data_IF_603143844755
#
_entry.id   IF_603143844755
#
_cell.length_a   1.000
_cell.length_b   1.000
_cell.length_c   1.000
_cell.angle_alpha   90.00
_cell.angle_beta   90.00
_cell.angle_gamma   90.00
#
_symmetry.space_group_name_H-M   'P 1'
#
loop_
_entity.id
_entity.type
_entity.pdbx_description
1 polymer ?
#
# COMPACT_ATOMS: atom_id res chain seq x y z
N UNK A 1 -21.27 52.25 -25.24
CA UNK A 1 -23.04 52.83 -24.69
C UNK A 1 -23.60 51.14 -24.62
N UNK A 2 -23.83 50.95 -23.56
CA UNK A 2 -25.36 51.75 -22.73
C UNK A 2 -24.46 52.50 -21.42
N UNK A 3 -25.50 53.00 -20.67
CA UNK A 3 -25.28 54.02 -19.52
C UNK A 3 -26.23 53.59 -18.20
N UNK A 4 -26.05 54.07 -17.27
CA UNK A 4 -25.78 54.22 -16.40
C UNK A 4 -27.30 54.41 -15.51
N UNK A 5 -27.62 54.31 -14.52
CA UNK A 5 -27.60 54.80 -13.30
C UNK A 5 -27.19 53.68 -11.59
N UNK A 6 -25.98 54.83 -10.90
CA UNK A 6 -26.04 54.88 -9.19
C UNK A 6 -26.81 54.47 -8.74
N UNK A 7 -25.94 53.48 -7.64
CA UNK A 7 -26.66 53.72 -6.24
C UNK A 7 -25.34 53.73 -5.04
N UNK A 8 -25.11 54.86 -4.42
CA UNK A 8 -24.30 55.36 -3.18
C UNK A 8 -24.78 54.76 -2.25
N UNK A 9 -23.58 54.08 -0.99
CA UNK A 9 -24.32 54.02 0.49
C UNK A 9 -23.60 52.87 1.13
N UNK A 10 -22.32 53.72 1.82
CA UNK A 10 -21.58 53.30 3.03
C UNK A 10 -21.26 52.20 3.23
N UNK A 11 -19.92 52.40 3.97
CA UNK A 11 -19.70 51.34 4.99
C UNK A 11 -20.08 51.46 6.33
N UNK A 12 -20.16 49.87 6.70
CA UNK A 12 -20.65 49.24 8.25
C UNK A 12 -19.28 48.65 8.48
N UNK A 13 -18.55 49.73 9.91
CA UNK A 13 -17.89 48.86 10.55
C UNK A 13 -18.27 47.75 11.78
N UNK A 14 -18.22 46.49 11.42
CA UNK A 14 -18.97 45.84 12.31
C UNK A 14 -17.27 45.10 13.55
N UNK A 15 -17.52 46.06 14.20
CA UNK A 15 -16.53 45.72 15.74
C UNK A 15 -16.95 44.25 16.06
N UNK A 16 -16.15 42.83 15.93
CA UNK A 16 -16.46 42.24 16.98
C UNK A 16 -15.28 42.14 17.77
N UNK A 17 -15.73 42.54 19.05
CA UNK A 17 -15.08 42.60 20.62
C UNK A 17 -14.55 41.35 20.88
N UNK A 18 -13.17 41.22 21.27
CA UNK A 18 -12.83 40.30 21.61
C UNK A 18 -13.39 39.53 22.94
N UNK A 19 -13.44 38.39 23.38
CA UNK A 19 -13.38 38.04 23.85
C UNK A 19 -12.27 36.92 24.97
N UNK A 20 -11.63 37.41 26.35
CA UNK A 20 -10.70 37.42 26.89
C UNK A 20 -11.19 35.87 27.37
N UNK A 21 -9.97 34.87 27.22
CA UNK A 21 -10.35 33.93 27.66
C UNK A 21 -9.14 33.63 29.23
N UNK A 22 -10.01 33.85 30.18
CA UNK A 22 -8.83 33.23 31.30
C UNK A 22 -8.41 32.47 31.57
N UNK A 23 -7.13 32.16 31.50
CA UNK A 23 -5.96 31.35 31.77
C UNK A 23 -6.02 31.01 33.44
N UNK A 24 -6.69 30.05 34.30
CA UNK A 24 -6.53 29.85 35.55
C UNK A 24 -5.69 28.64 35.52
N UNK A 25 -4.00 29.50 36.25
CA UNK A 25 -3.29 28.17 36.72
C UNK A 25 -3.65 28.01 37.87
N UNK A 26 -3.48 26.68 38.34
CA UNK A 26 -3.71 25.97 39.53
C UNK A 26 -2.12 24.86 39.56
N UNK A 27 -1.31 25.36 40.85
CA UNK A 27 -0.03 24.95 41.10
C UNK A 27 -0.25 22.85 41.21
N UNK A 28 0.98 22.74 40.68
CA UNK A 28 1.39 21.19 41.37
C UNK A 28 1.63 21.04 42.77
N UNK A 29 1.18 19.86 43.64
CA UNK A 29 1.19 19.57 44.59
C UNK A 29 1.87 18.40 44.92
N UNK A 30 3.22 17.79 45.05
CA UNK A 30 3.24 16.62 45.09
C UNK A 30 2.75 16.14 47.14
N UNK A 31 2.19 15.44 46.61
CA UNK A 31 1.90 14.85 47.59
C UNK A 31 2.26 13.13 48.15
N UNK A 32 3.54 12.73 48.91
CA UNK A 32 3.90 11.33 49.45
C UNK A 32 2.86 11.19 50.04
N UNK A 33 2.24 9.85 49.86
CA UNK A 33 2.01 9.14 50.62
C UNK A 33 1.78 7.34 50.52
N UNK A 34 2.89 6.46 51.70
CA UNK A 34 2.51 5.35 52.26
C UNK A 34 1.85 4.25 51.05
N UNK A 35 2.94 3.57 51.10
CA UNK A 35 3.46 1.70 50.70
C UNK A 35 2.37 1.28 51.25
N UNK A 36 1.29 0.49 50.97
CA UNK A 36 0.89 -1.03 51.40
C UNK A 36 1.79 -1.98 50.96
N UNK A 37 1.96 -2.48 52.12
CA UNK A 37 2.69 -4.37 51.55
C UNK A 37 1.90 -5.15 50.56
N UNK A 38 1.12 -5.06 49.43
CA UNK A 38 0.54 -6.16 48.59
C UNK A 38 0.94 -7.11 47.86
N UNK A 39 0.65 -8.38 48.85
CA UNK A 39 0.90 -9.52 48.07
C UNK A 39 1.45 -9.71 46.75
N UNK A 40 2.77 -10.25 46.48
CA UNK A 40 2.66 -10.25 44.88
C UNK A 40 2.61 -11.61 44.55
N UNK A 41 1.57 -11.54 43.88
CA UNK A 41 0.72 -12.81 43.33
C UNK A 41 1.68 -12.86 41.94
N UNK A 42 2.61 -14.08 42.05
CA UNK A 42 3.39 -13.94 41.00
C UNK A 42 2.49 -14.97 39.69
N UNK A 43 2.52 -14.63 38.34
CA UNK A 43 1.67 -14.84 37.36
C UNK A 43 2.59 -16.48 37.16
N UNK A 44 1.78 -17.51 37.54
CA UNK A 44 1.90 -18.79 36.87
C UNK A 44 2.60 -19.01 35.54
N UNK A 45 4.43 -18.62 35.24
CA UNK A 45 4.51 -18.57 33.98
C UNK A 45 4.90 -20.11 33.62
N UNK A 46 3.53 -20.60 33.48
CA UNK A 46 3.98 -21.87 33.29
C UNK A 46 2.53 -22.77 32.66
N UNK A 47 2.21 -22.59 31.35
CA UNK A 47 1.88 -23.16 30.77
C UNK A 47 2.13 -22.71 29.06
N UNK A 48 3.04 -23.20 28.30
CA UNK A 48 3.20 -22.67 26.96
C UNK A 48 2.06 -22.52 26.27
N UNK A 49 0.91 -21.89 26.49
CA UNK A 49 -0.21 -21.55 24.92
C UNK A 49 0.94 -22.09 24.05
N UNK A 50 0.90 -23.18 22.76
CA UNK A 50 1.20 -22.74 21.40
C UNK A 50 0.76 -21.86 20.87
N UNK A 51 1.76 -20.80 20.59
CA UNK A 51 1.27 -19.79 19.77
C UNK A 51 1.42 -20.00 18.50
N UNK A 52 -0.06 -20.62 18.48
CA UNK A 52 -0.68 -20.84 16.85
C UNK A 52 -0.01 -19.26 16.48
N UNK A 53 0.75 -19.54 15.13
CA UNK A 53 1.32 -18.68 14.31
C UNK A 53 0.33 -17.84 13.31
N UNK A 54 -0.73 -16.93 14.06
CA UNK A 54 -1.70 -16.42 13.02
C UNK A 54 -1.59 -16.15 11.54
N UNK A 55 -2.67 -17.03 10.84
CA UNK A 55 -2.83 -16.98 9.03
C UNK A 55 -2.53 -15.16 9.21
N UNK A 56 -1.08 -14.61 8.48
CA UNK A 56 -1.42 -13.37 8.01
C UNK A 56 -2.19 -12.95 6.84
N UNK A 57 -3.06 -11.62 6.77
CA UNK A 57 -3.88 -11.41 6.23
C UNK A 57 -3.57 -9.75 6.67
N UNK A 58 -4.01 -9.12 5.55
CA UNK A 58 -3.77 -7.99 4.77
C UNK A 58 -5.43 -7.07 5.78
N UNK A 59 -4.65 -6.48 6.62
CA UNK A 59 -5.34 -5.47 7.41
C UNK A 59 -6.00 -4.13 6.50
N UNK A 60 -6.93 -3.79 7.28
CA UNK A 60 -7.20 -2.09 6.38
C UNK A 60 -6.37 -1.22 6.35
N UNK A 61 -5.33 -1.21 6.94
CA UNK A 61 -4.36 -0.19 7.10
C UNK A 61 -3.16 -1.09 5.62
N UNK A 62 -3.33 -1.79 5.75
CA UNK A 62 -1.96 -2.60 5.25
C UNK A 62 -2.44 -2.54 3.22
N UNK A 63 -3.90 -2.74 2.99
CA UNK A 63 -4.60 -2.62 2.52
C UNK A 63 -4.24 -0.92 1.73
N UNK A 64 -4.96 0.11 2.56
CA UNK A 64 -4.64 1.55 1.86
C UNK A 64 -2.90 1.41 1.76
N UNK A 65 -1.88 0.94 2.38
CA UNK A 65 -0.59 1.10 2.43
C UNK A 65 -0.14 0.81 0.68
N UNK A 66 -0.72 -0.37 0.66
CA UNK A 66 -0.11 -1.01 -0.95
C UNK A 66 -1.08 0.20 -2.05
N UNK A 67 -2.35 0.51 -1.68
CA UNK A 67 -2.83 1.18 -2.60
C UNK A 67 -2.33 2.66 -2.78
N UNK A 68 -2.41 3.01 -1.59
CA UNK A 68 -1.24 4.66 -1.76
C UNK A 68 0.37 4.12 -2.36
N UNK A 69 0.96 3.21 -1.77
CA UNK A 69 2.32 3.19 -2.34
C UNK A 69 2.02 2.88 -4.23
N UNK A 70 0.89 2.19 -4.47
CA UNK A 70 1.13 2.10 -6.13
C UNK A 70 0.62 3.59 -6.94
N UNK A 71 0.01 4.13 -6.25
CA UNK A 71 -0.36 5.67 -6.30
C UNK A 71 0.36 6.57 -6.45
N UNK A 72 1.21 6.52 -5.71
CA UNK A 72 2.65 6.98 -5.08
C UNK A 72 3.44 6.89 -6.11
N UNK A 73 4.09 5.85 -6.39
CA UNK A 73 4.94 5.26 -7.51
C UNK A 73 4.27 5.93 -9.11
N UNK A 74 2.94 5.54 -9.07
CA UNK A 74 2.01 5.89 -11.01
C UNK A 74 2.23 7.35 -10.65
N UNK A 75 2.46 8.38 -9.83
CA UNK A 75 2.22 9.82 -9.83
C UNK A 75 4.28 10.46 -10.06
N UNK A 76 4.83 9.46 -9.75
CA UNK A 76 6.30 9.73 -9.98
C UNK A 76 7.22 9.07 -10.91
N UNK A 77 6.13 8.58 -11.90
CA UNK A 77 6.67 8.16 -13.23
C UNK A 77 7.15 9.22 -13.82
N UNK A 78 8.53 9.00 -14.70
CA UNK A 78 9.23 9.87 -15.66
C UNK A 78 9.73 8.88 -16.64
N UNK A 79 9.28 9.66 -18.00
CA UNK A 79 8.81 11.21 -18.23
C UNK A 79 7.19 10.43 -17.67
N UNK A 80 6.64 12.11 -17.43
CA UNK A 80 5.23 11.96 -16.77
C UNK A 80 3.69 11.24 -18.05
N UNK A 81 3.39 10.78 -17.50
CA UNK A 81 2.30 9.90 -18.25
C UNK A 81 1.16 10.50 -18.67
N UNK A 82 0.44 10.68 -19.54
CA UNK A 82 -0.95 11.87 -19.99
C UNK A 82 -2.00 10.99 -19.43
N UNK A 83 -2.09 9.67 -19.17
CA UNK A 83 -2.88 9.01 -19.61
C UNK A 83 -2.93 8.22 -17.92
N UNK A 84 -1.69 7.93 -17.30
CA UNK A 84 -1.84 7.13 -15.89
C UNK A 84 -3.42 7.20 -15.06
N UNK A 85 -4.43 6.06 -15.20
CA UNK A 85 -5.46 6.18 -14.12
C UNK A 85 -5.65 6.03 -13.02
N UNK A 86 -5.91 6.96 -11.95
CA UNK A 86 -5.91 6.83 -10.70
C UNK A 86 -6.51 5.28 -10.34
N UNK A 87 -5.39 4.48 -9.35
CA UNK A 87 -6.15 3.22 -8.74
C UNK A 87 -6.61 2.97 -7.66
N UNK A 88 -7.82 2.95 -7.97
CA UNK A 88 -8.49 2.10 -6.28
C UNK A 88 -8.76 0.70 -5.69
N UNK A 89 -9.08 0.29 -4.48
CA UNK A 89 -9.55 -0.97 -4.25
C UNK A 89 -10.33 -1.63 -4.48
N UNK A 90 -10.10 -3.00 -5.06
CA UNK A 90 -11.40 -3.93 -5.48
C UNK A 90 -11.29 -5.16 -5.01
N UNK A 91 -12.29 -5.37 -3.60
CA UNK A 91 -12.57 -6.89 -3.13
C UNK A 91 -12.36 -8.07 -4.10
N UNK A 92 -13.08 -8.14 -5.34
CA UNK A 92 -13.06 -9.21 -5.80
C UNK A 92 -12.00 -9.71 -6.43
N UNK A 93 -11.15 -9.09 -6.84
CA UNK A 93 -9.61 -9.06 -7.12
C UNK A 93 -8.97 -9.50 -5.51
N UNK A 94 -9.18 -9.14 -4.93
CA UNK A 94 -8.19 -9.36 -3.67
C UNK A 94 -9.21 -10.61 -2.87
N UNK A 95 -9.93 -10.96 -3.09
CA UNK A 95 -10.33 -12.30 -2.49
C UNK A 95 -9.92 -13.47 -4.11
N UNK A 96 -10.18 -13.02 -5.30
CA UNK A 96 -9.45 -13.70 -6.19
C UNK A 96 -7.60 -14.16 -5.65
N UNK A 97 -6.86 -12.92 -5.00
CA UNK A 97 -5.62 -13.09 -5.08
C UNK A 97 -5.16 -13.65 -3.49
N UNK A 98 -6.12 -13.78 -2.55
CA UNK A 98 -6.16 -14.41 -1.50
C UNK A 98 -6.50 -16.18 -1.83
N UNK A 99 -7.53 -16.31 -2.84
CA UNK A 99 -8.00 -18.34 -3.16
C UNK A 99 -6.65 -18.16 -3.84
N UNK A 100 -5.58 -17.82 -5.14
CA UNK A 100 -4.29 -17.99 -5.32
C UNK A 100 -3.21 -18.12 -4.42
N UNK A 101 -3.15 -17.20 -3.51
CA UNK A 101 -1.94 -17.45 -2.66
C UNK A 101 -2.08 -18.32 -1.19
N UNK A 102 -3.29 -18.60 -1.41
CA UNK A 102 -3.16 -20.33 -0.25
C UNK A 102 -2.79 -21.52 -0.92
N UNK A 103 -2.61 -21.48 -2.27
CA UNK A 103 -2.03 -22.14 -3.21
C UNK A 103 -0.47 -22.41 -2.89
N UNK A 104 0.09 -21.76 -2.26
CA UNK A 104 1.60 -21.73 -1.91
C UNK A 104 2.22 -22.24 -3.28
N UNK A 105 1.88 -21.85 -4.69
CA UNK A 105 2.62 -22.21 -5.81
C UNK A 105 3.15 -20.87 -6.58
N UNK A 106 4.08 -21.11 -6.72
CA UNK A 106 5.10 -19.94 -7.99
C UNK A 106 4.98 -19.52 -8.82
N UNK A 107 4.16 -19.64 -8.98
CA UNK A 107 3.04 -19.14 -10.60
C UNK A 107 1.86 -18.62 -10.45
N UNK A 108 2.11 -17.42 -11.70
CA UNK A 108 0.74 -16.66 -12.28
C UNK A 108 -0.45 -17.68 -12.34
N UNK A 109 -1.55 -17.38 -11.65
CA UNK A 109 -3.08 -18.14 -11.83
C UNK A 109 -4.32 -17.20 -11.15
N UNK A 110 -5.28 -18.16 -11.55
CA UNK A 110 -5.27 -19.34 -11.92
C UNK A 110 -5.70 -18.90 -13.22
N UNK A 111 -5.17 -20.20 -14.60
CA UNK A 111 -5.03 -19.23 -15.72
C UNK A 111 -6.22 -18.86 -16.52
N UNK A 112 -7.27 -19.65 -16.32
CA UNK A 112 -8.43 -18.60 -16.76
C UNK A 112 -8.77 -17.17 -16.45
N UNK A 113 -8.20 -16.76 -15.45
CA UNK A 113 -8.37 -15.45 -15.07
C UNK A 113 -7.31 -14.49 -15.73
N UNK A 114 -6.05 -14.86 -15.78
CA UNK A 114 -4.81 -14.34 -16.54
C UNK A 114 -4.68 -13.58 -17.72
N UNK A 115 -6.10 -14.07 -18.71
CA UNK A 115 -6.68 -13.54 -19.52
C UNK A 115 -6.78 -11.80 -19.13
N UNK A 116 -7.30 -11.47 -18.20
CA UNK A 116 -8.01 -10.59 -18.05
C UNK A 116 -7.31 -9.99 -16.97
N UNK A 117 -6.69 -9.82 -16.13
CA UNK A 117 -5.88 -9.92 -14.71
C UNK A 117 -4.56 -10.08 -14.89
N UNK A 118 -4.11 -8.62 -14.84
CA UNK A 118 -2.57 -8.70 -14.37
C UNK A 118 -2.38 -9.11 -13.00
N UNK A 119 -0.98 -9.73 -12.59
CA UNK A 119 -0.82 -10.34 -11.27
C UNK A 119 0.94 -9.98 -10.89
N UNK A 120 1.36 -9.57 -9.91
CA UNK A 120 2.41 -9.56 -9.78
C UNK A 120 2.59 -10.45 -8.39
N UNK A 121 3.80 -10.94 -8.06
CA UNK A 121 4.45 -11.63 -6.80
C UNK A 121 5.11 -11.34 -6.23
N UNK A 122 5.20 -11.90 -5.06
CA UNK A 122 6.49 -10.98 -4.49
C UNK A 122 6.61 -12.31 -2.64
N UNK A 123 7.76 -12.58 -2.61
CA UNK A 123 8.13 -13.86 -1.74
C UNK A 123 9.25 -13.22 -0.56
N UNK A 124 8.91 -13.68 0.63
CA UNK A 124 10.47 -13.23 1.66
C UNK A 124 9.95 -14.77 2.39
N UNK A 125 11.14 -15.10 3.30
CA UNK A 125 11.38 -15.58 4.58
C UNK A 125 11.96 -14.94 5.29
N UNK A 126 12.32 -15.40 6.90
CA UNK A 126 12.90 -14.36 7.23
C UNK A 126 12.66 -13.61 8.36
N UNK A 127 12.61 -12.18 8.71
CA UNK A 127 12.75 -11.24 9.39
C UNK A 127 11.66 -10.42 8.89
N UNK A 128 10.43 -10.22 9.98
CA UNK A 128 9.58 -9.67 8.91
C UNK A 128 9.24 -8.67 8.36
N UNK A 129 8.89 -8.21 7.03
CA UNK A 129 8.77 -7.23 6.35
C UNK A 129 7.38 -6.79 6.25
N UNK A 130 7.27 -5.49 6.42
CA UNK A 130 6.18 -5.03 6.26
C UNK A 130 5.50 -5.20 5.10
N UNK A 131 3.90 -4.70 4.46
CA UNK A 131 3.73 -4.96 3.37
C UNK A 131 4.33 -4.06 2.22
N UNK A 132 4.58 -2.98 2.50
CA UNK A 132 5.22 -1.81 1.24
C UNK A 132 6.26 -2.76 0.83
N UNK A 133 7.07 -3.14 2.32
CA UNK A 133 8.74 -3.70 1.72
C UNK A 133 8.55 -4.87 0.50
N UNK A 134 7.47 -5.83 0.72
CA UNK A 134 7.52 -6.56 -0.31
C UNK A 134 6.74 -6.05 -1.83
N UNK A 135 6.66 -5.08 -1.65
CA UNK A 135 6.13 -4.43 -3.38
C UNK A 135 7.12 -3.35 -3.52
N UNK A 136 7.91 -3.05 -2.41
CA UNK A 136 8.97 -2.00 -2.89
C UNK A 136 9.96 -2.33 -3.74
N UNK A 137 10.57 -3.60 -3.69
CA UNK A 137 11.32 -4.25 -4.86
C UNK A 137 10.71 -4.44 -6.52
N UNK A 138 9.49 -4.10 -6.60
CA UNK A 138 8.84 -4.09 -7.90
C UNK A 138 8.94 -2.92 -8.33
N UNK A 139 8.84 -1.53 -7.88
CA UNK A 139 8.91 -0.78 -8.07
C UNK A 139 10.91 0.07 -8.46
N UNK A 140 11.48 -0.48 -7.89
CA UNK A 140 13.11 -0.59 -7.75
C UNK A 140 13.75 -1.05 -9.22
N UNK A 141 12.55 -2.14 -9.78
CA UNK A 141 12.94 -2.34 -11.05
C UNK A 141 12.66 -1.27 -12.05
N UNK A 142 12.36 -0.01 -12.06
CA UNK A 142 12.50 1.18 -12.68
C UNK A 142 13.56 1.15 -12.67
N UNK A 143 15.05 1.00 -12.25
CA UNK A 143 16.59 1.50 -12.27
C UNK A 143 16.61 0.36 -13.74
N UNK A 144 16.31 -0.73 -14.14
CA UNK A 144 16.56 -0.90 -15.47
C UNK A 144 15.70 -0.83 -16.50
N UNK A 145 14.09 -0.45 -16.21
CA UNK A 145 13.56 -0.28 -17.27
C UNK A 145 13.91 1.25 -17.77
N UNK A 146 13.57 1.46 -19.43
CA UNK A 146 13.99 2.43 -19.90
C UNK A 146 12.33 2.80 -20.79
N UNK A 147 11.82 3.62 -20.68
CA UNK A 147 10.99 4.43 -21.25
C UNK A 147 11.41 4.56 -22.99
N UNK A 148 10.55 3.88 -23.75
CA UNK A 148 10.60 4.56 -24.97
C UNK A 148 10.29 6.00 -25.44
N UNK A 149 11.77 6.17 -26.35
CA UNK A 149 12.33 7.31 -26.86
C UNK A 149 11.46 7.63 -27.75
N UNK A 150 10.37 9.22 -28.30
CA UNK A 150 9.49 9.38 -29.42
C UNK A 150 10.68 9.24 -30.89
N UNK A 151 11.86 9.02 -30.53
CA UNK A 151 13.01 8.84 -31.79
C UNK A 151 12.64 7.60 -31.83
N UNK A 152 13.03 6.39 -31.34
CA UNK A 152 12.40 4.94 -30.88
C UNK A 152 10.83 4.04 -31.51
N UNK A 153 9.78 5.15 -31.78
CA UNK A 153 8.75 4.92 -31.94
C UNK A 153 8.39 5.14 -33.34
N UNK A 154 9.05 3.92 -33.90
CA UNK A 154 8.64 3.59 -35.18
C UNK A 154 9.04 2.41 -35.94
N UNK A 155 7.55 1.38 -36.17
CA UNK A 155 6.35 1.94 -36.23
C UNK A 155 5.53 1.55 -34.78
N UNK A 156 6.53 1.02 -34.12
CA UNK A 156 6.55 0.64 -32.48
C UNK A 156 7.14 1.80 -31.48
N UNK A 157 6.63 1.24 -30.16
CA UNK A 157 7.68 2.14 -29.00
C UNK A 157 7.59 0.97 -28.12
N UNK A 158 8.99 0.42 -28.53
CA UNK A 158 9.62 -0.65 -27.64
C UNK A 158 10.11 -0.31 -26.62
N UNK A 159 9.32 -0.75 -24.95
CA UNK A 159 10.32 0.16 -23.84
C UNK A 159 11.48 -1.33 -23.68
N UNK A 160 12.52 -0.97 -22.88
CA UNK A 160 13.70 -1.54 -22.60
C UNK A 160 13.59 -2.26 -21.59
N UNK A 161 14.26 -3.64 -21.03
CA UNK A 161 14.68 -3.89 -19.91
C UNK A 161 15.75 -4.51 -19.75
N UNK A 162 16.41 -3.86 -19.18
CA UNK A 162 18.19 -4.27 -19.18
C UNK A 162 18.61 -4.85 -17.99
N UNK A 163 17.58 -5.58 -17.11
CA UNK A 163 17.36 -6.20 -15.91
C UNK A 163 16.94 -7.40 -15.99
N UNK A 164 17.16 -8.43 -15.06
CA UNK A 164 16.44 -9.89 -15.10
C UNK A 164 15.53 -10.14 -15.72
N UNK A 165 14.32 -8.41 -14.46
CA UNK A 165 12.87 -8.32 -14.49
C UNK A 165 12.61 -7.04 -14.45
N UNK A 166 11.56 -6.60 -15.04
CA UNK A 166 11.33 -5.09 -15.17
C UNK A 166 9.65 -5.24 -15.00
N UNK A 167 9.31 -6.77 -15.15
CA UNK A 167 7.80 -6.66 -15.19
C UNK A 167 6.68 -6.49 -14.42
N UNK A 168 7.39 -6.24 -12.91
CA UNK A 168 6.66 -5.97 -11.86
C UNK A 168 6.38 -4.13 -11.56
N UNK A 169 7.47 -3.64 -11.99
CA UNK A 169 7.13 -2.41 -12.80
C UNK A 169 6.45 -1.63 -13.31
N UNK A 170 6.10 -2.42 -14.87
CA UNK A 170 5.76 -2.01 -15.39
C UNK A 170 4.19 -2.29 -15.43
N UNK A 171 3.95 -3.37 -14.85
CA UNK A 171 2.56 -3.81 -14.16
C UNK A 171 1.86 -2.73 -13.22
N UNK A 172 3.25 -2.24 -12.73
CA UNK A 172 2.44 -1.04 -11.37
C UNK A 172 2.15 -0.02 -11.98
N UNK A 173 3.19 0.58 -13.17
CA UNK A 173 2.52 2.03 -13.67
C UNK A 173 1.81 1.69 -15.05
N UNK A 174 1.27 0.38 -14.84
CA UNK A 174 0.61 0.36 -16.28
C UNK A 174 -0.89 1.40 -16.44
N UNK A 175 -0.97 2.00 -17.33
CA UNK A 175 -1.60 3.39 -16.74
C UNK A 175 -3.22 3.04 -16.50
N UNK A 176 -3.34 2.17 -17.54
CA UNK A 176 -5.06 1.71 -17.54
C UNK A 176 -5.31 0.66 -16.56
N UNK A 177 -4.45 0.23 -15.84
CA UNK A 177 -4.68 -0.57 -14.64
C UNK A 177 -5.13 0.13 -13.86
N UNK A 178 -6.44 0.20 -13.65
CA UNK A 178 -7.46 1.19 -12.29
C UNK A 178 -8.03 0.37 -11.00
N UNK A 179 -7.67 -0.42 -10.87
CA UNK A 179 -7.96 -2.04 -10.01
C UNK A 179 -7.01 -2.35 -9.38
N UNK A 180 -7.11 -2.76 -8.27
CA UNK A 180 -6.26 -3.19 -7.10
C UNK A 180 -6.44 -4.40 -6.40
N UNK A 181 -5.77 -5.40 -6.04
CA UNK A 181 -6.62 -6.24 -4.81
C UNK A 181 -5.35 -7.40 -4.62
N UNK A 182 -5.09 -7.03 -3.56
CA UNK A 182 -4.11 -8.10 -2.76
C UNK A 182 -4.27 -9.12 -2.22
N UNK A 183 -3.29 -9.92 -1.42
CA UNK A 183 -3.51 -11.04 -0.70
C UNK A 183 -2.26 -11.48 -0.29
N UNK A 184 -1.88 -11.41 1.44
CA UNK A 184 -0.26 -12.10 1.84
C UNK A 184 -1.38 -13.54 2.51
N UNK A 185 -0.47 -14.53 2.67
CA UNK A 185 -0.41 -15.79 2.86
C UNK A 185 1.04 -16.44 3.37
N UNK A 186 1.07 -16.95 4.34
CA UNK A 186 2.13 -17.94 5.06
C UNK A 186 2.14 -19.61 4.54
N UNK A 187 3.18 -19.50 3.23
CA UNK A 187 3.45 -20.91 2.78
C UNK A 187 4.70 -21.62 3.91
N UNK A 188 4.05 -23.09 4.24
CA UNK A 188 4.79 -23.63 5.03
C UNK A 188 5.71 -24.15 4.08
N UNK A 189 6.23 -24.55 3.17
CA UNK A 189 6.92 -24.71 1.87
C UNK A 189 6.21 -24.16 0.43
N UNK A 190 7.20 -23.33 -0.25
CA UNK A 190 7.38 -23.20 -1.43
C UNK A 190 8.16 -22.95 -2.33
N UNK A 191 7.91 -24.04 -3.90
CA UNK A 191 9.06 -23.93 -4.51
C UNK A 191 9.40 -22.58 -5.62
N UNK A 192 10.30 -22.22 -5.77
CA UNK A 192 10.46 -20.38 -6.42
C UNK A 192 12.08 -21.50 -7.47
N UNK A 193 11.66 -21.41 -8.88
CA UNK A 193 13.18 -21.81 -9.57
C UNK A 193 13.71 -22.62 -8.59
N UNK A 194 13.21 -23.76 -8.22
CA UNK A 194 13.66 -25.06 -8.23
C UNK A 194 14.50 -24.71 -6.57
N UNK A 195 14.43 -24.04 -5.99
CA UNK A 195 14.57 -23.50 -4.47
C UNK A 195 13.57 -23.83 -4.01
N UNK A 196 13.50 -24.45 -2.53
CA UNK A 196 12.60 -24.58 -1.62
C UNK A 196 12.39 -23.55 -0.56
N UNK A 197 11.12 -22.55 -0.31
CA UNK A 197 11.34 -21.51 0.74
C UNK A 197 10.99 -22.41 2.12
N UNK A 198 11.12 -22.18 3.12
CA UNK A 198 10.07 -22.70 4.24
C UNK A 198 9.22 -21.36 4.98
N UNK A 199 8.48 -21.32 5.50
CA UNK A 199 7.88 -20.18 6.32
C UNK A 199 7.77 -19.31 5.50
N UNK A 200 7.15 -19.32 4.31
CA UNK A 200 7.86 -18.09 3.12
C UNK A 200 5.83 -17.33 3.21
N UNK A 201 6.54 -15.89 3.38
CA UNK A 201 5.19 -14.86 3.23
C UNK A 201 5.50 -14.77 1.38
N UNK A 202 4.08 -15.08 1.17
CA UNK A 202 3.58 -15.21 0.00
C UNK A 202 2.28 -13.83 -0.10
N UNK A 203 2.94 -12.79 -1.21
CA UNK A 203 2.00 -11.54 -1.68
C UNK A 203 1.75 -12.17 -2.85
N UNK A 204 0.19 -11.82 -2.93
CA UNK A 204 -0.16 -11.96 -4.57
C UNK A 204 -0.65 -10.14 -4.55
N UNK A 205 -0.91 -9.96 -5.67
CA UNK A 205 -1.53 -8.39 -5.87
C UNK A 205 -2.34 -8.55 -7.28
N UNK A 206 -3.63 -8.59 -7.53
CA UNK A 206 -4.17 -8.36 -9.09
C UNK A 206 -4.59 -6.91 -9.48
N UNK A 207 -4.51 -6.95 -10.96
CA UNK A 207 -4.82 -5.74 -11.51
C UNK A 207 -5.59 -5.95 -12.23
N UNK A 208 -7.01 -4.84 -12.99
CA UNK A 208 -7.88 -4.89 -13.48
C UNK A 208 -8.12 -3.66 -14.27
N UNK A 209 -8.38 -3.33 -15.51
CA UNK A 209 -8.62 -2.11 -16.31
C UNK A 209 -10.17 -2.04 -16.05
N UNK A 210 -10.63 -0.67 -15.61
CA UNK A 210 -12.39 -0.70 -15.69
C UNK A 210 -12.98 -1.10 -16.53
#
# INVERSE_FOLDING_TARGET
MPLLPSAVGLAGLLLWAGQTADASMVPNATLSLGRPEGMAVQPLSGLGVPRYRRKRHLSARDMSALLDYHNHIRASVHPPAANMEYMVWDERLASSAKAWATQCTWAHGPSPLMRYVGQNLSIHSGRYRSVVDLVKSWSEEKQHFLFPSPKDCTPHCPWHCSGPVCSHYTQMVWASSSRLGCAIHTCASISVWGSTWHQAVYLVCNYAIK
#
